data_IF_864550649865
#
_entry.id   IF_864550649865
#
_cell.length_a   1.000
_cell.length_b   1.000
_cell.length_c   1.000
_cell.angle_alpha   90.00
_cell.angle_beta   90.00
_cell.angle_gamma   90.00
#
_symmetry.space_group_name_H-M   'P 1'
#
loop_
_entity.id
_entity.type
_entity.pdbx_description
1 polymer ?
#
# COMPACT_ATOMS: atom_id res chain seq x y z
N UNK A 1 -76.45 43.53 -29.37
CA UNK A 1 -76.11 43.19 -30.95
C UNK A 1 -75.05 41.57 -30.65
N UNK A 2 -75.96 40.43 -30.92
CA UNK A 2 -75.19 39.04 -31.85
C UNK A 2 -74.18 38.43 -31.19
N UNK A 3 -73.81 38.01 -30.04
CA UNK A 3 -73.84 35.95 -30.41
C UNK A 3 -72.47 35.72 -31.13
N UNK A 4 -72.11 34.94 -30.52
CA UNK A 4 -71.17 33.45 -30.72
C UNK A 4 -70.18 32.71 -29.46
N UNK A 5 -70.90 31.69 -28.99
CA UNK A 5 -70.95 30.56 -28.90
C UNK A 5 -69.27 29.64 -29.47
N UNK A 6 -69.02 29.00 -28.92
CA UNK A 6 -68.21 28.07 -28.38
C UNK A 6 -66.96 27.69 -29.45
N UNK A 7 -66.55 27.36 -28.43
CA UNK A 7 -65.18 26.28 -28.44
C UNK A 7 -64.37 25.83 -27.77
N UNK A 8 -64.56 24.49 -26.95
CA UNK A 8 -63.71 24.18 -26.00
C UNK A 8 -61.83 23.58 -26.55
N UNK A 9 -61.30 23.98 -26.09
CA UNK A 9 -59.84 23.37 -26.73
C UNK A 9 -59.41 23.15 -25.13
N UNK A 10 -59.82 21.50 -24.91
CA UNK A 10 -58.73 21.05 -23.82
C UNK A 10 -57.50 20.93 -24.38
N UNK A 11 -56.62 21.36 -23.98
CA UNK A 11 -55.13 21.07 -23.58
C UNK A 11 -54.49 20.08 -22.08
N UNK A 12 -54.45 18.42 -22.64
CA UNK A 12 -53.84 17.84 -21.87
C UNK A 12 -52.33 18.12 -22.02
N UNK A 13 -51.95 19.34 -20.90
CA UNK A 13 -50.46 19.14 -20.62
C UNK A 13 -50.05 17.74 -19.17
N UNK A 14 -49.90 16.99 -19.98
CA UNK A 14 -49.08 15.84 -19.13
C UNK A 14 -48.05 16.44 -18.50
N UNK A 15 -48.24 16.55 -17.25
CA UNK A 15 -47.30 17.11 -15.57
C UNK A 15 -46.14 15.55 -16.17
N UNK A 16 -45.06 15.72 -16.67
CA UNK A 16 -44.06 15.26 -16.44
C UNK A 16 -43.30 14.82 -15.38
N UNK A 17 -43.52 13.78 -14.65
CA UNK A 17 -43.20 13.80 -13.64
C UNK A 17 -41.67 14.20 -13.37
N UNK A 18 -41.25 15.25 -12.58
CA UNK A 18 -39.99 15.33 -12.41
C UNK A 18 -39.24 14.50 -11.63
N UNK A 19 -38.61 13.49 -12.37
CA UNK A 19 -37.70 13.10 -12.05
C UNK A 19 -36.63 13.73 -11.86
N UNK A 20 -36.51 14.62 -11.02
CA UNK A 20 -35.20 15.54 -10.28
C UNK A 20 -34.30 14.08 -10.03
N UNK A 21 -33.51 13.25 -10.53
CA UNK A 21 -32.25 12.43 -10.24
C UNK A 21 -31.91 13.48 -8.97
N UNK A 22 -31.88 13.35 -7.74
CA UNK A 22 -30.77 13.86 -6.64
C UNK A 22 -29.59 12.63 -6.76
N UNK A 23 -29.13 12.96 -7.33
CA UNK A 23 -27.64 12.55 -7.35
C UNK A 23 -26.84 11.86 -5.59
N UNK A 24 -27.09 10.56 -5.91
CA UNK A 24 -26.68 10.42 -4.64
C UNK A 24 -24.79 10.89 -4.46
N UNK A 25 -24.46 12.04 -4.34
CA UNK A 25 -23.21 12.12 -4.30
C UNK A 25 -23.11 13.47 -2.94
N UNK A 26 -23.61 13.33 -1.52
CA UNK A 26 -22.95 13.58 -0.51
C UNK A 26 -21.39 12.95 -0.40
N UNK A 27 -20.76 12.66 -1.00
CA UNK A 27 -19.50 12.79 -0.63
C UNK A 27 -19.27 13.81 0.61
N UNK A 28 -19.32 13.26 1.29
CA UNK A 28 -18.98 14.36 2.61
C UNK A 28 -17.75 14.50 2.37
N UNK A 29 -17.51 16.26 2.83
CA UNK A 29 -16.11 16.74 2.65
C UNK A 29 -14.82 15.48 3.60
N UNK A 30 -14.45 14.54 2.72
CA UNK A 30 -13.20 14.38 2.96
C UNK A 30 -11.99 15.44 2.53
N UNK A 31 -11.46 16.34 3.97
CA UNK A 31 -10.42 17.32 4.07
C UNK A 31 -9.79 16.80 2.54
N UNK A 32 -9.59 17.50 1.42
CA UNK A 32 -8.84 17.12 0.43
C UNK A 32 -7.13 17.40 0.78
N UNK A 33 -6.99 16.11 1.22
CA UNK A 33 -5.57 16.14 1.53
C UNK A 33 -4.31 16.04 0.73
N UNK A 34 -3.95 17.16 0.54
CA UNK A 34 -2.95 17.43 -0.94
C UNK A 34 -1.39 17.10 -0.47
N UNK A 35 -0.44 16.18 -1.26
CA UNK A 35 0.80 16.54 -0.78
C UNK A 35 1.04 17.42 -1.92
N UNK A 36 2.47 18.18 -1.56
CA UNK A 36 3.10 19.08 -1.81
C UNK A 36 4.63 18.37 -2.72
N UNK A 37 4.68 17.14 -1.99
CA UNK A 37 6.23 16.50 -2.33
C UNK A 37 6.50 16.04 -3.83
N UNK A 38 7.71 16.38 -3.94
CA UNK A 38 7.95 16.01 -5.27
C UNK A 38 9.55 14.80 -4.93
N UNK A 39 9.49 14.40 -6.22
CA UNK A 39 11.35 14.00 -6.29
C UNK A 39 11.86 15.06 -7.18
N UNK A 40 13.02 15.25 -6.71
CA UNK A 40 14.36 15.80 -6.70
C UNK A 40 15.02 15.54 -7.84
N UNK A 41 14.61 15.33 -9.16
CA UNK A 41 15.01 15.04 -10.34
C UNK A 41 16.55 16.25 -10.83
N UNK A 42 16.60 16.89 -10.56
CA UNK A 42 18.03 17.33 -10.50
C UNK A 42 19.33 16.79 -10.08
N UNK A 43 18.84 16.61 -8.52
CA UNK A 43 20.09 15.71 -7.79
C UNK A 43 19.73 14.31 -8.27
N UNK A 44 19.02 13.63 -8.31
CA UNK A 44 19.03 12.71 -8.59
C UNK A 44 19.21 12.12 -10.18
N UNK A 45 19.64 12.92 -11.21
CA UNK A 45 20.06 12.46 -12.52
C UNK A 45 21.69 13.26 -12.60
N UNK A 46 21.95 14.45 -11.66
CA UNK A 46 23.24 14.71 -11.33
C UNK A 46 24.22 13.82 -10.85
N UNK A 47 23.63 13.15 -9.54
CA UNK A 47 24.11 12.22 -8.33
C UNK A 47 24.25 10.76 -9.00
N UNK A 48 23.23 10.35 -9.63
CA UNK A 48 23.06 8.90 -10.19
C UNK A 48 24.19 8.11 -10.85
N UNK A 49 24.70 6.98 -10.26
CA UNK A 49 25.72 5.78 -11.01
C UNK A 49 24.79 4.99 -11.48
N UNK A 50 24.61 4.79 -12.86
CA UNK A 50 24.16 4.44 -13.23
C UNK A 50 22.66 4.46 -13.92
N UNK A 51 21.70 3.56 -13.04
CA UNK A 51 20.14 3.67 -12.58
C UNK A 51 19.83 4.33 -11.53
N UNK A 52 20.80 4.26 -10.84
CA UNK A 52 20.49 4.29 -9.20
C UNK A 52 21.09 5.46 -8.94
N UNK A 53 20.34 5.98 -7.62
CA UNK A 53 21.49 7.34 -6.70
C UNK A 53 20.98 6.56 -5.07
N UNK A 54 22.09 6.39 -4.30
CA UNK A 54 22.23 6.46 -2.80
C UNK A 54 22.61 7.15 -2.18
N UNK A 55 22.58 7.41 -1.06
CA UNK A 55 23.28 8.54 -0.23
C UNK A 55 22.01 8.18 1.10
N UNK A 56 23.01 8.89 2.43
CA UNK A 56 22.68 8.56 3.89
C UNK A 56 21.75 9.74 3.86
N UNK A 57 20.38 9.75 4.74
CA UNK A 57 19.94 11.19 5.49
C UNK A 57 19.50 10.66 6.72
N UNK A 58 19.67 12.13 7.77
CA UNK A 58 20.02 12.10 8.76
C UNK A 58 18.61 11.62 9.84
N UNK A 59 17.21 11.80 8.93
CA UNK A 59 15.86 11.31 9.21
C UNK A 59 15.62 10.04 8.83
N UNK A 60 16.05 9.59 7.59
CA UNK A 60 15.43 8.42 6.86
C UNK A 60 16.53 7.08 6.58
N UNK A 61 17.85 7.53 7.34
CA UNK A 61 18.70 6.30 7.04
C UNK A 61 19.26 6.06 5.65
N UNK A 62 19.36 5.30 5.26
CA UNK A 62 19.90 4.65 3.37
C UNK A 62 18.72 4.99 2.96
N UNK A 63 18.87 6.01 1.84
CA UNK A 63 17.75 6.15 0.93
C UNK A 63 18.48 5.32 -0.64
N UNK A 64 17.65 4.93 -1.29
CA UNK A 64 17.72 4.86 -2.64
C UNK A 64 16.76 4.82 -3.20
N UNK A 65 16.95 5.79 -4.74
CA UNK A 65 16.59 6.07 -5.86
C UNK A 65 16.65 5.23 -6.96
N UNK A 66 15.65 5.15 -7.57
CA UNK A 66 15.86 4.56 -9.09
C UNK A 66 14.58 4.78 -9.88
N UNK A 67 14.36 4.82 -11.45
CA UNK A 67 13.36 5.14 -12.05
C UNK A 67 13.65 6.37 -12.97
N UNK A 68 12.53 6.59 -14.00
CA UNK A 68 12.51 7.84 -14.02
C UNK A 68 12.90 7.08 -16.14
N UNK A 69 13.64 6.42 -16.11
CA UNK A 69 14.33 5.57 -17.36
C UNK A 69 13.14 5.28 -18.51
N UNK A 70 13.03 5.59 -19.55
CA UNK A 70 11.67 5.21 -20.50
C UNK A 70 10.69 5.36 -20.53
N UNK A 71 10.46 6.73 -19.14
CA UNK A 71 8.79 7.05 -18.69
C UNK A 71 8.42 6.37 -17.33
N UNK A 72 9.49 5.17 -16.76
CA UNK A 72 9.07 4.63 -15.60
C UNK A 72 8.63 5.72 -14.23
N UNK A 73 8.08 5.63 -13.83
CA UNK A 73 7.41 6.31 -12.66
C UNK A 73 9.36 6.63 -12.07
N UNK A 74 9.77 7.13 -10.75
CA UNK A 74 10.53 7.67 -10.17
C UNK A 74 9.99 6.41 -8.32
N UNK A 75 11.32 5.94 -8.01
CA UNK A 75 10.81 5.01 -6.51
C UNK A 75 11.99 5.53 -5.73
N UNK A 76 11.81 5.07 -4.75
CA UNK A 76 12.53 5.76 -3.05
C UNK A 76 12.15 4.75 -2.15
N UNK A 77 12.97 3.85 -1.84
CA UNK A 77 13.30 3.21 -0.44
C UNK A 77 14.63 3.95 0.45
N UNK A 78 13.77 4.64 1.81
CA UNK A 78 14.46 4.44 2.62
C UNK A 78 14.00 4.28 4.32
N UNK A 79 15.66 3.55 4.86
CA UNK A 79 15.24 3.16 6.31
C UNK A 79 16.88 3.36 6.73
N UNK A 80 16.44 3.36 7.81
CA UNK A 80 17.78 3.33 9.26
C UNK A 80 18.42 1.92 8.96
N UNK A 81 19.51 1.54 9.60
CA UNK A 81 20.14 0.52 9.19
C UNK A 81 19.82 -0.74 10.51
N UNK A 82 19.29 -0.24 11.33
CA UNK A 82 18.89 -0.71 12.92
C UNK A 82 17.45 -1.12 12.36
N UNK A 83 16.40 -0.63 11.65
CA UNK A 83 15.60 -0.55 11.93
C UNK A 83 14.38 -1.51 10.97
N UNK A 84 13.44 -2.60 11.23
CA UNK A 84 12.94 -3.47 10.24
C UNK A 84 11.93 -2.89 9.70
N UNK A 85 11.81 -1.71 9.34
CA UNK A 85 10.73 -1.23 8.64
C UNK A 85 11.57 0.32 7.75
N UNK A 86 11.27 0.31 6.63
CA UNK A 86 11.41 1.61 6.11
C UNK A 86 9.95 1.74 4.93
N UNK A 87 10.72 3.31 4.70
CA UNK A 87 9.70 4.28 4.07
C UNK A 87 9.60 3.32 2.52
N UNK A 88 8.50 3.35 1.40
CA UNK A 88 8.39 3.31 0.09
C UNK A 88 7.84 4.36 -0.46
N UNK A 89 8.46 5.02 -1.47
CA UNK A 89 7.52 6.39 -2.30
C UNK A 89 7.82 5.77 -3.62
N UNK A 90 6.87 6.16 -4.46
CA UNK A 90 6.75 6.45 -5.67
C UNK A 90 6.22 7.77 -6.01
N UNK A 91 7.32 8.11 -7.19
CA UNK A 91 6.52 9.39 -7.57
C UNK A 91 5.92 9.46 -9.40
N UNK A 92 5.63 10.17 -9.95
CA UNK A 92 4.64 9.74 -11.10
C UNK A 92 5.97 10.58 -11.83
N UNK A 93 6.36 10.25 -13.15
CA UNK A 93 7.72 10.43 -13.99
C UNK A 93 7.30 12.01 -14.65
N UNK A 94 6.29 12.20 -15.03
CA UNK A 94 6.24 13.48 -15.80
C UNK A 94 6.03 14.77 -14.97
N UNK A 95 5.18 15.31 -13.23
CA UNK A 95 4.89 15.69 -12.59
C UNK A 95 6.32 15.50 -11.75
N UNK A 96 7.15 14.83 -11.20
CA UNK A 96 7.80 14.71 -9.87
C UNK A 96 6.84 14.72 -8.49
N UNK A 97 5.80 14.66 -8.70
CA UNK A 97 4.11 14.68 -7.81
C UNK A 97 4.49 13.84 -6.89
N UNK A 98 4.41 13.22 -5.62
CA UNK A 98 4.15 12.22 -4.79
C UNK A 98 2.87 11.01 -5.52
N UNK A 99 3.15 10.00 -5.95
CA UNK A 99 2.11 8.99 -6.29
C UNK A 99 1.74 8.31 -4.75
N UNK A 100 2.37 7.64 -4.27
CA UNK A 100 2.59 6.37 -3.50
C UNK A 100 3.25 6.65 -2.45
N UNK A 101 2.93 6.22 -1.14
CA UNK A 101 3.56 6.18 0.14
C UNK A 101 3.01 5.34 1.12
N UNK A 102 4.35 4.70 1.19
CA UNK A 102 3.81 3.33 2.93
C UNK A 102 5.11 3.16 3.54
N UNK A 103 4.60 2.22 4.59
CA UNK A 103 5.81 1.40 5.15
C UNK A 103 5.92 -0.20 4.59
N UNK A 104 6.85 -0.35 4.22
CA UNK A 104 7.34 -2.14 4.49
C UNK A 104 8.02 -2.44 5.31
N UNK A 105 8.41 -3.62 6.02
CA UNK A 105 9.12 -4.49 6.20
C UNK A 105 10.46 -5.08 5.29
N UNK A 106 11.39 -4.71 5.91
CA UNK A 106 12.80 -4.59 5.40
C UNK A 106 12.73 -6.01 4.44
N UNK A 107 13.02 -6.90 4.41
CA UNK A 107 12.84 -8.10 4.20
C UNK A 107 11.74 -9.00 3.00
N UNK A 108 10.47 -8.26 2.98
CA UNK A 108 9.63 -8.78 2.29
C UNK A 108 8.25 -8.37 1.96
N UNK A 109 7.70 -7.57 3.18
CA UNK A 109 6.40 -7.05 2.97
C UNK A 109 5.72 -5.52 3.42
N UNK A 110 4.65 -5.02 2.59
CA UNK A 110 4.33 -4.08 2.55
C UNK A 110 2.89 -3.83 4.29
N UNK A 111 3.33 -2.41 4.69
CA UNK A 111 2.94 -2.97 6.20
C UNK A 111 2.01 -1.30 6.81
N UNK A 112 1.27 -1.08 7.63
CA UNK A 112 0.72 0.23 7.68
C UNK A 112 -0.08 1.04 6.61
N UNK A 113 -0.64 2.12 6.91
CA UNK A 113 -1.43 3.12 6.39
C UNK A 113 -0.93 3.14 4.72
N UNK A 114 -1.12 3.31 3.47
CA UNK A 114 -0.26 3.41 2.45
C UNK A 114 -1.46 4.77 1.77
N UNK A 115 -0.92 5.51 1.21
CA UNK A 115 -1.73 6.97 0.91
C UNK A 115 -1.20 6.83 -1.00
N UNK A 116 -2.50 7.16 -1.54
CA UNK A 116 -2.05 7.02 -3.21
C UNK A 116 -2.44 8.88 -3.59
N UNK A 117 -1.72 9.43 -4.41
CA UNK A 117 -2.10 10.56 -4.73
C UNK A 117 -2.17 10.74 -6.39
N UNK A 118 -3.03 11.70 -6.66
CA UNK A 118 -3.19 12.14 -8.16
C UNK A 118 -2.00 12.95 -8.51
N UNK A 119 -1.79 13.21 -10.28
CA UNK A 119 -0.64 14.14 -10.42
C UNK A 119 -0.39 15.45 -9.75
N UNK A 120 -1.60 15.63 -9.55
CA UNK A 120 -1.71 17.67 -8.75
C UNK A 120 -1.62 17.54 -7.19
N UNK A 121 -1.09 15.91 -6.46
CA UNK A 121 -1.16 15.74 -5.39
C UNK A 121 -2.28 15.72 -4.10
N UNK A 122 -3.70 15.85 -5.02
CA UNK A 122 -4.62 15.02 -4.02
C UNK A 122 -4.49 13.66 -3.88
N UNK A 123 -5.45 13.70 -2.49
CA UNK A 123 -5.13 12.14 -2.20
C UNK A 123 -6.25 11.20 -2.76
N UNK A 124 -6.44 10.44 -3.45
CA UNK A 124 -7.23 9.70 -4.01
C UNK A 124 -7.65 8.30 -3.59
N UNK A 125 -6.71 7.86 -2.93
CA UNK A 125 -6.98 6.50 -1.50
C UNK A 125 -6.37 6.44 -0.21
N UNK A 126 -6.63 5.65 0.55
CA UNK A 126 -6.19 5.53 1.73
C UNK A 126 -6.48 3.73 2.05
N UNK A 127 -5.36 3.08 2.40
CA UNK A 127 -5.41 1.44 2.94
C UNK A 127 -4.44 1.12 3.79
N UNK A 128 -5.31 0.00 4.66
CA UNK A 128 -4.30 0.04 5.78
C UNK A 128 -3.63 -1.42 4.95
N UNK A 129 -2.96 -1.95 5.13
CA UNK A 129 -2.17 -3.29 4.66
C UNK A 129 -2.12 -4.32 5.92
N UNK A 130 -2.11 -3.54 7.21
CA UNK A 130 -2.52 -4.68 8.24
C UNK A 130 -3.96 -4.81 8.56
N UNK A 131 -4.45 -4.01 7.70
CA UNK A 131 -6.16 -4.49 8.48
C UNK A 131 -6.86 -6.27 8.18
N UNK A 132 -5.97 -6.97 7.00
CA UNK A 132 -6.67 -8.42 7.63
C UNK A 132 -5.82 -9.32 8.57
N UNK A 133 -5.09 -8.51 9.33
CA UNK A 133 -4.00 -9.61 10.18
C UNK A 133 -3.93 -9.17 11.61
N UNK A 134 -5.50 -7.94 12.12
CA UNK A 134 -5.92 -7.70 13.34
C UNK A 134 -5.60 -8.59 14.52
N UNK A 135 -6.27 -9.83 14.09
CA UNK A 135 -6.01 -10.90 15.35
C UNK A 135 -4.64 -11.76 15.82
N UNK A 136 -3.71 -11.18 14.72
CA UNK A 136 -2.68 -11.81 14.96
C UNK A 136 -1.53 -10.66 14.25
N UNK A 137 -1.53 -9.46 15.07
CA UNK A 137 -0.55 -8.41 14.26
C UNK A 137 1.03 -8.76 14.17
N UNK A 138 1.50 -7.76 13.67
CA UNK A 138 2.93 -8.10 13.50
C UNK A 138 3.82 -7.93 15.04
N UNK A 139 3.32 -7.30 15.98
CA UNK A 139 3.60 -7.32 17.50
C UNK A 139 3.80 -8.95 17.84
N UNK A 140 2.62 -10.08 17.25
CA UNK A 140 2.40 -11.09 18.11
C UNK A 140 3.96 -12.06 17.15
N UNK A 141 3.92 -11.56 15.77
CA UNK A 141 4.52 -12.62 14.97
C UNK A 141 5.72 -11.92 15.64
N UNK A 142 6.14 -10.76 15.66
CA UNK A 142 7.99 -10.15 16.30
C UNK A 142 8.47 -11.21 17.42
N UNK A 143 7.38 -10.77 18.81
CA UNK A 143 7.12 -11.99 20.15
C UNK A 143 7.43 -13.48 20.27
N UNK A 144 6.59 -14.03 18.91
CA UNK A 144 7.09 -15.57 18.54
C UNK A 144 8.32 -15.74 17.89
N UNK A 145 8.96 -14.73 17.07
CA UNK A 145 10.06 -15.21 16.67
C UNK A 145 11.46 -14.56 17.60
N UNK A 146 11.07 -13.73 18.58
CA UNK A 146 12.07 -13.44 19.50
C UNK A 146 12.14 -14.29 20.73
N UNK A 147 10.83 -14.63 21.26
CA UNK A 147 10.77 -14.95 22.34
C UNK A 147 10.38 -16.58 22.53
N UNK A 148 10.09 -17.29 21.21
CA UNK A 148 9.91 -18.92 21.66
C UNK A 148 11.02 -19.25 20.75
N UNK A 149 11.08 -18.75 19.10
CA UNK A 149 12.18 -19.45 18.49
C UNK A 149 13.86 -18.62 18.69
N UNK A 150 13.53 -17.74 19.53
CA UNK A 150 15.02 -17.10 19.53
C UNK A 150 15.83 -17.17 18.60
N UNK A 151 15.06 -16.10 17.26
CA UNK A 151 16.17 -15.74 16.40
C UNK A 151 16.06 -14.14 16.33
N UNK A 152 17.49 -13.78 15.66
CA UNK A 152 17.40 -12.68 15.37
C UNK A 152 16.67 -12.41 13.88
N UNK A 153 15.73 -11.24 14.05
CA UNK A 153 15.34 -10.84 13.03
C UNK A 153 16.41 -10.37 11.94
N UNK A 154 17.43 -9.53 12.49
CA UNK A 154 18.14 -9.42 11.15
C UNK A 154 18.92 -10.21 10.61
N UNK A 155 19.06 -11.72 11.02
CA UNK A 155 19.85 -12.22 10.60
C UNK A 155 19.24 -12.50 9.48
N UNK A 156 19.66 -12.84 8.06
CA UNK A 156 19.29 -13.46 6.32
C UNK A 156 19.49 -14.08 6.24
N UNK A 157 19.48 -15.35 6.94
CA UNK A 157 18.92 -16.67 7.37
C UNK A 157 17.55 -16.39 7.33
N UNK A 158 16.47 -15.48 8.17
CA UNK A 158 15.55 -15.29 9.00
C UNK A 158 14.73 -14.29 7.84
N UNK A 159 13.83 -15.03 6.92
CA UNK A 159 12.72 -14.15 6.80
C UNK A 159 11.56 -14.57 7.08
N UNK A 160 10.14 -13.34 6.83
CA UNK A 160 8.95 -13.31 7.49
C UNK A 160 8.23 -12.52 6.21
N UNK A 161 7.45 -13.38 6.17
CA UNK A 161 6.10 -13.45 4.68
C UNK A 161 4.58 -13.28 5.45
N UNK A 162 4.23 -12.43 4.24
CA UNK A 162 2.62 -12.48 4.71
C UNK A 162 1.38 -12.11 3.30
N UNK A 163 0.83 -12.82 3.87
CA UNK A 163 -0.50 -12.79 2.41
C UNK A 163 -1.71 -13.63 3.01
N UNK A 164 -2.72 -12.30 2.10
CA UNK A 164 -4.19 -13.10 1.83
C UNK A 164 -4.31 -14.39 0.95
N UNK A 165 -4.52 -15.36 1.18
CA UNK A 165 -4.71 -16.31 0.69
C UNK A 165 -6.16 -16.58 -0.13
N UNK A 166 -5.50 -16.43 -2.28
CA UNK A 166 -6.63 -16.26 -3.00
C UNK A 166 -7.74 -17.57 -2.74
N UNK A 167 -7.25 -18.32 -2.44
CA UNK A 167 -8.31 -19.72 -2.12
C UNK A 167 -9.24 -19.68 -1.22
N UNK A 168 -8.60 -19.37 -0.32
CA UNK A 168 -9.30 -18.84 0.95
C UNK A 168 -9.86 -18.12 2.17
N UNK A 169 -9.16 -16.97 1.49
CA UNK A 169 -9.39 -15.72 1.77
C UNK A 169 -9.04 -15.67 3.44
N UNK A 170 -8.07 -16.51 3.68
CA UNK A 170 -7.22 -16.30 4.81
C UNK A 170 -6.08 -15.54 4.93
N UNK A 171 -5.75 -14.65 5.91
CA UNK A 171 -4.66 -13.71 5.89
C UNK A 171 -3.67 -14.90 6.51
N UNK A 172 -2.10 -14.75 6.44
CA UNK A 172 -1.21 -15.71 6.92
C UNK A 172 0.16 -15.28 7.12
N UNK A 173 0.66 -15.55 8.01
CA UNK A 173 2.40 -14.97 8.04
C UNK A 173 2.92 -16.85 7.70
N UNK A 174 3.99 -16.16 7.43
CA UNK A 174 5.38 -17.48 6.98
C UNK A 174 6.65 -16.94 7.37
N UNK A 175 6.93 -17.73 8.17
CA UNK A 175 8.62 -17.62 8.85
C UNK A 175 9.33 -18.54 8.25
N UNK A 176 10.23 -18.22 7.59
CA UNK A 176 11.11 -19.38 6.90
C UNK A 176 12.56 -18.84 8.20
N UNK A 177 13.27 -19.60 8.58
CA UNK A 177 14.85 -20.13 9.16
C UNK A 177 15.57 -21.19 8.66
N UNK A 178 16.88 -21.16 8.88
CA UNK A 178 17.71 -21.95 8.55
C UNK A 178 18.19 -22.50 9.85
N UNK A 179 18.37 -23.83 9.92
CA UNK A 179 19.09 -24.49 10.57
C UNK A 179 19.94 -25.66 9.84
N UNK A 180 21.14 -25.69 10.44
CA UNK A 180 22.33 -26.45 9.71
C UNK A 180 21.55 -26.33 7.84
N UNK A 181 21.84 -27.30 7.24
CA UNK A 181 21.76 -27.36 5.81
C UNK A 181 20.54 -27.47 5.36
N UNK A 182 19.36 -27.29 6.70
CA UNK A 182 17.72 -27.49 6.46
C UNK A 182 16.92 -25.83 6.25
N UNK A 183 16.03 -25.63 5.78
CA UNK A 183 15.26 -23.89 6.19
C UNK A 183 13.66 -25.09 6.40
N UNK A 184 14.01 -24.21 7.77
CA UNK A 184 12.61 -24.69 8.79
C UNK A 184 10.84 -23.53 7.74
N UNK A 185 9.93 -23.97 7.64
CA UNK A 185 8.84 -23.39 7.35
C UNK A 185 7.72 -23.43 8.41
N UNK A 186 7.30 -22.20 8.94
CA UNK A 186 6.48 -22.11 9.83
C UNK A 186 4.93 -21.26 9.35
N UNK A 187 3.82 -21.60 9.22
CA UNK A 187 2.85 -20.67 8.38
C UNK A 187 1.65 -20.94 9.65
N UNK A 188 1.42 -19.30 10.01
CA UNK A 188 0.58 -18.92 11.23
C UNK A 188 -0.83 -18.44 10.17
N UNK A 189 -1.84 -19.01 10.39
CA UNK A 189 -3.59 -18.21 10.47
C UNK A 189 -3.68 -16.97 11.44
N UNK A 190 -3.61 -16.08 10.87
CA UNK A 190 -3.13 -14.77 11.27
C UNK A 190 -4.58 -14.37 11.90
N UNK A 191 -5.86 -15.11 11.69
CA UNK A 191 -7.30 -14.70 11.96
C UNK A 191 -7.17 -15.55 13.42
N UNK A 192 -6.29 -16.86 13.61
CA UNK A 192 -6.75 -17.95 14.79
C UNK A 192 -5.05 -17.75 15.56
N UNK A 193 -4.39 -17.28 15.12
CA UNK A 193 -2.60 -17.14 15.71
C UNK A 193 -1.99 -18.21 15.71
N UNK A 194 -2.96 -19.45 14.93
CA UNK A 194 -2.64 -21.33 15.36
C UNK A 194 -1.31 -21.39 13.97
N UNK A 195 -0.59 -22.21 14.40
CA UNK A 195 0.37 -22.87 13.38
C UNK A 195 -0.38 -24.03 12.60
N UNK A 196 -0.77 -23.46 11.06
CA UNK A 196 -1.54 -24.93 10.11
C UNK A 196 -0.46 -25.17 9.88
N UNK A 197 0.38 -24.93 9.43
CA UNK A 197 1.71 -25.98 8.41
C UNK A 197 3.21 -25.60 9.61
N UNK A 198 3.44 -26.20 9.72
CA UNK A 198 4.89 -26.92 10.01
C UNK A 198 6.01 -27.55 9.32
N UNK A 199 7.25 -27.28 8.78
CA UNK A 199 8.21 -28.41 8.04
C UNK A 199 9.79 -27.91 8.02
N UNK A 200 10.39 -29.01 7.82
CA UNK A 200 12.05 -29.01 7.30
C UNK A 200 12.15 -29.18 6.15
N UNK A 201 12.74 -28.60 4.92
CA UNK A 201 12.96 -29.37 3.81
C UNK A 201 14.79 -28.93 3.87
N UNK A 202 15.56 -29.64 3.18
CA UNK A 202 17.15 -29.71 2.91
C UNK A 202 17.43 -28.31 1.81
N UNK A 203 18.44 -27.56 2.53
CA UNK A 203 18.70 -26.56 0.98
C UNK A 203 19.29 -27.50 0.25
N UNK A 204 18.57 -27.52 -0.65
CA UNK A 204 19.17 -28.07 -2.14
C UNK A 204 20.63 -27.31 -2.62
N UNK A 205 21.41 -27.33 -3.03
CA UNK A 205 22.59 -26.76 -3.57
C UNK A 205 22.52 -26.94 -4.74
#
# INVERSE_FOLDING_TARGET
>A
MIRRIFTLLTLLVVISSCKAQGNNNIKQNKTLERTTERFDTSTYYMERQGLEYQFEHYLRGKVRQFGGNNGSNYIEYSKKEKDLFGTYKEYYNRTATLKLVGKYYYNDFDCGIWKEYDENGYLIDEYDQDAPYKNYPWEKVEKFVKEELKLDLFDKNVSIRRYVSDKTNIPVWIIHYKVGSNIVSIKINANTGEIIKKGTNPIIK
#
